data_IF_879552780800
#
_entry.id   IF_879552780800
#
_cell.length_a   1.000
_cell.length_b   1.000
_cell.length_c   1.000
_cell.angle_alpha   90.00
_cell.angle_beta   90.00
_cell.angle_gamma   90.00
#
_symmetry.space_group_name_H-M   'P 1'
#
loop_
_entity.id
_entity.type
_entity.pdbx_description
1 polymer ?
#
# COMPACT_ATOMS: atom_id res chain seq x y z
N UNK A 1 46.43 -19.45 50.43
CA UNK A 1 46.75 -19.31 49.15
C UNK A 1 45.47 -18.79 48.34
N UNK A 2 45.10 -17.46 47.67
CA UNK A 2 44.28 -17.25 47.36
C UNK A 2 43.90 -17.49 46.54
N UNK A 3 42.62 -18.07 45.63
CA UNK A 3 42.32 -18.75 44.66
C UNK A 3 41.54 -17.18 43.87
N UNK A 4 42.18 -16.90 42.81
CA UNK A 4 42.38 -16.06 41.77
C UNK A 4 41.00 -16.35 40.76
N UNK A 5 39.91 -15.32 41.14
CA UNK A 5 38.42 -16.10 40.16
C UNK A 5 38.82 -15.47 39.16
N UNK A 6 38.77 -16.61 38.02
CA UNK A 6 38.97 -16.42 36.44
C UNK A 6 38.03 -15.15 36.35
N UNK A 7 38.31 -13.70 36.21
CA UNK A 7 37.55 -13.09 35.66
C UNK A 7 37.25 -12.83 34.13
N UNK A 8 38.39 -13.49 33.27
CA UNK A 8 38.06 -13.97 31.92
C UNK A 8 36.87 -14.60 31.22
N UNK A 9 36.49 -15.32 32.61
CA UNK A 9 34.96 -16.46 31.54
C UNK A 9 33.93 -15.01 31.78
N UNK A 10 33.67 -13.98 32.43
CA UNK A 10 32.84 -13.33 32.44
C UNK A 10 32.50 -12.32 31.08
N UNK A 11 33.33 -12.03 30.74
CA UNK A 11 33.47 -11.04 29.71
C UNK A 11 33.14 -11.71 28.47
N UNK A 12 33.22 -13.54 27.86
CA UNK A 12 32.48 -13.60 26.80
C UNK A 12 30.70 -13.48 27.17
N UNK A 13 30.18 -13.80 28.30
CA UNK A 13 28.71 -13.62 28.63
C UNK A 13 28.21 -12.26 28.22
N UNK A 14 29.07 -11.52 28.87
CA UNK A 14 28.85 -10.17 29.00
C UNK A 14 28.61 -9.56 27.34
N UNK A 15 29.49 -10.19 26.37
CA UNK A 15 29.69 -9.76 24.82
C UNK A 15 28.25 -10.49 24.58
N UNK A 16 27.77 -11.74 25.24
CA UNK A 16 26.68 -12.39 24.44
C UNK A 16 25.30 -11.55 25.12
N UNK A 17 25.13 -10.88 25.77
CA UNK A 17 24.29 -10.28 26.59
C UNK A 17 24.13 -9.19 25.49
N UNK A 18 25.21 -8.46 25.24
CA UNK A 18 25.56 -6.85 24.72
C UNK A 18 25.09 -7.20 22.85
N UNK A 19 25.22 -8.35 22.83
CA UNK A 19 25.12 -8.58 21.28
C UNK A 19 23.34 -9.52 21.03
N UNK A 20 22.83 -9.92 21.92
CA UNK A 20 21.75 -10.59 21.94
C UNK A 20 20.97 -8.71 22.32
N UNK A 21 21.26 -8.11 23.16
CA UNK A 21 20.62 -6.53 23.09
C UNK A 21 20.30 -5.68 21.87
N UNK A 22 21.46 -6.14 21.17
CA UNK A 22 21.96 -5.83 19.44
C UNK A 22 20.80 -6.13 18.85
N UNK A 23 20.63 -7.15 18.87
CA UNK A 23 19.99 -7.83 17.95
C UNK A 23 18.49 -7.94 18.24
N UNK A 24 17.59 -7.49 19.42
CA UNK A 24 16.79 -7.43 19.99
C UNK A 24 16.52 -6.37 19.29
N UNK A 25 17.04 -5.06 19.58
CA UNK A 25 17.01 -3.67 19.08
C UNK A 25 17.09 -3.57 17.47
N UNK A 26 17.89 -4.37 16.46
CA UNK A 26 17.60 -4.05 15.62
C UNK A 26 16.53 -4.81 15.00
N UNK A 27 15.61 -6.26 15.67
CA UNK A 27 14.28 -6.70 14.94
C UNK A 27 13.38 -5.71 15.55
N UNK A 28 13.65 -4.91 16.68
CA UNK A 28 12.39 -3.65 16.97
C UNK A 28 12.11 -2.92 15.64
N UNK A 29 13.33 -2.43 15.77
CA UNK A 29 13.42 -1.08 14.42
C UNK A 29 12.91 -1.84 13.12
N UNK A 30 13.28 -3.01 13.15
CA UNK A 30 12.76 -3.90 11.64
C UNK A 30 11.70 -3.71 11.35
N UNK A 31 11.20 -3.98 12.45
CA UNK A 31 9.90 -4.32 13.07
C UNK A 31 8.63 -3.36 13.15
N UNK A 32 9.05 -2.18 13.38
CA UNK A 32 8.78 -0.79 13.54
C UNK A 32 8.39 0.04 12.42
N UNK A 33 10.01 -0.02 11.34
CA UNK A 33 10.11 0.08 9.86
C UNK A 33 8.99 -0.46 9.17
N UNK A 34 8.92 -2.06 9.19
CA UNK A 34 7.87 -2.59 8.54
C UNK A 34 6.69 -2.21 9.06
N UNK A 35 6.38 -1.97 10.32
CA UNK A 35 4.55 -1.19 10.46
C UNK A 35 4.35 0.53 9.95
N UNK A 36 5.96 0.76 9.87
CA UNK A 36 5.53 2.28 9.19
C UNK A 36 5.34 2.57 7.72
N UNK A 37 6.02 1.48 6.92
CA UNK A 37 5.76 1.14 5.33
C UNK A 37 4.38 0.62 5.26
N UNK A 38 4.04 -0.37 6.17
CA UNK A 38 2.98 -1.07 5.90
C UNK A 38 1.52 0.19 5.58
N UNK A 39 1.78 1.22 6.88
CA UNK A 39 1.03 1.94 7.22
C UNK A 39 0.93 3.14 5.83
N UNK A 40 1.95 3.36 5.34
CA UNK A 40 2.21 4.25 4.42
C UNK A 40 1.48 3.76 3.08
N UNK A 41 1.36 2.43 2.86
CA UNK A 41 1.32 1.86 1.88
C UNK A 41 -0.73 1.52 1.69
N UNK A 42 -1.05 1.46 3.40
CA UNK A 42 -2.90 1.79 3.57
C UNK A 42 -2.91 2.56 2.37
N UNK A 43 -2.63 3.83 2.22
CA UNK A 43 -3.00 4.92 1.36
C UNK A 43 -3.45 4.49 -0.01
N UNK A 44 -3.40 3.06 -0.39
CA UNK A 44 -3.52 2.59 -1.65
C UNK A 44 -5.18 2.35 -1.38
N UNK A 45 -5.62 1.66 0.10
CA UNK A 45 -6.71 1.50 -0.21
C UNK A 45 -7.45 2.09 -0.64
N UNK A 46 -8.99 1.95 -1.31
CA UNK A 46 -10.19 2.91 -1.74
C UNK A 46 -10.35 2.31 -3.04
N UNK A 47 -11.02 3.44 -3.22
CA UNK A 47 -11.80 2.87 -4.98
C UNK A 47 -10.93 4.16 -5.77
N UNK A 48 -10.98 3.68 -6.91
CA UNK A 48 -9.70 4.13 -8.11
C UNK A 48 -10.75 4.45 -9.73
N UNK A 49 -10.48 5.28 -10.19
CA UNK A 49 -11.14 5.24 -11.38
C UNK A 49 -10.02 5.72 -12.66
N UNK A 50 -9.64 4.63 -13.63
CA UNK A 50 -8.56 5.22 -14.37
C UNK A 50 -9.18 6.31 -15.30
N UNK A 51 -7.96 7.46 -15.54
CA UNK A 51 -7.70 8.37 -15.90
C UNK A 51 -7.79 8.07 -17.71
N UNK A 52 -7.94 7.20 -18.28
CA UNK A 52 -8.44 6.45 -19.55
C UNK A 52 -8.87 5.51 -19.85
N UNK A 53 -10.25 5.09 -20.41
CA UNK A 53 -10.87 3.77 -20.45
C UNK A 53 -11.82 3.89 -19.42
N UNK A 54 -12.61 2.85 -19.21
CA UNK A 54 -13.85 2.59 -18.41
C UNK A 54 -13.50 1.63 -17.58
N UNK A 55 -12.44 2.39 -16.81
CA UNK A 55 -11.97 1.01 -15.48
C UNK A 55 -12.04 1.56 -14.20
N UNK A 56 -12.08 0.65 -13.29
CA UNK A 56 -12.37 1.12 -11.86
C UNK A 56 -11.46 0.03 -11.63
N UNK A 57 -10.73 0.22 -9.96
CA UNK A 57 -9.84 -0.02 -9.17
C UNK A 57 -10.38 -0.03 -7.94
N UNK A 58 -10.55 -1.32 -7.13
CA UNK A 58 -10.93 -1.39 -6.31
C UNK A 58 -9.66 -2.31 -5.06
N UNK A 59 -9.41 -1.41 -4.21
CA UNK A 59 -8.35 -1.97 -3.43
C UNK A 59 -8.27 -2.33 -2.13
N UNK A 60 -8.27 -2.89 -1.40
CA UNK A 60 -8.20 -3.23 0.31
C UNK A 60 -7.33 -3.93 0.92
N UNK A 61 -7.01 -3.46 2.14
CA UNK A 61 -6.69 -4.60 2.61
C UNK A 61 -6.78 -5.81 2.79
N UNK A 62 -5.68 -6.81 3.13
CA UNK A 62 -6.12 -8.48 3.41
C UNK A 62 -4.82 -8.84 3.85
N UNK A 63 -5.08 -9.39 5.35
CA UNK A 63 -3.84 -10.12 5.79
C UNK A 63 -2.79 -9.42 6.03
N UNK A 64 -1.52 -9.31 5.34
CA UNK A 64 0.24 -8.58 5.12
C UNK A 64 0.09 -7.84 4.34
N UNK A 65 -0.90 -7.99 3.11
CA UNK A 65 -1.30 -7.26 1.89
C UNK A 65 -2.26 -6.70 1.27
N UNK A 66 -3.04 -6.54 0.01
CA UNK A 66 -3.92 -6.37 -0.63
C UNK A 66 -4.67 -6.87 -1.83
N UNK A 67 -5.84 -6.71 -1.65
CA UNK A 67 -6.83 -7.53 -2.74
C UNK A 67 -7.06 -6.03 -3.98
N UNK A 68 -7.21 -6.17 -5.08
CA UNK A 68 -7.60 -5.52 -5.81
C UNK A 68 -8.24 -6.21 -6.79
N UNK A 69 -9.39 -5.22 -6.91
CA UNK A 69 -10.54 -5.74 -8.05
C UNK A 69 -10.26 -4.80 -9.01
N UNK A 70 -10.05 -5.17 -10.56
CA UNK A 70 -9.98 -4.22 -11.50
C UNK A 70 -11.36 -4.33 -11.79
N UNK A 71 -12.60 -3.53 -12.13
CA UNK A 71 -13.61 -3.35 -12.48
C UNK A 71 -13.81 -2.94 -14.24
N UNK A 72 -14.86 -3.31 -15.21
CA UNK A 72 -14.84 -2.67 -16.50
C UNK A 72 -16.32 -1.79 -15.65
N UNK A 73 -16.18 -0.14 -15.75
CA UNK A 73 -17.09 0.75 -16.01
C UNK A 73 -17.83 1.22 -16.79
N UNK A 74 -18.08 0.68 -17.81
CA UNK A 74 -18.29 0.98 -19.38
C UNK A 74 -20.42 0.65 -18.87
N UNK A 75 -20.43 0.13 -18.19
CA UNK A 75 -21.85 0.09 -17.98
C UNK A 75 -22.44 0.98 -16.40
N UNK A 76 -23.67 0.87 -16.52
CA UNK A 76 -24.00 1.23 -14.56
C UNK A 76 -23.69 0.67 -13.22
N UNK A 77 -23.21 -0.73 -13.43
CA UNK A 77 -22.47 -1.75 -12.56
C UNK A 77 -20.93 -1.94 -13.02
N UNK A 78 -20.51 -2.00 -11.83
CA UNK A 78 -18.99 -2.55 -11.81
C UNK A 78 -19.27 -4.15 -12.32
N UNK A 79 -18.44 -4.21 -13.47
CA UNK A 79 -18.44 -5.77 -13.95
C UNK A 79 -16.63 -6.20 -13.47
N UNK A 80 -16.77 -7.57 -12.56
CA UNK A 80 -14.62 -7.53 -12.14
C UNK A 80 -14.15 -8.02 -13.41
N UNK A 81 -13.39 -7.78 -13.75
CA UNK A 81 -12.73 -8.02 -14.81
C UNK A 81 -11.62 -9.30 -14.52
N UNK A 82 -10.79 -8.51 -13.34
CA UNK A 82 -9.76 -9.50 -12.60
C UNK A 82 -9.76 -9.03 -11.13
N UNK A 83 -9.40 -9.96 -10.75
CA UNK A 83 -8.58 -10.25 -9.15
C UNK A 83 -7.25 -10.54 -8.95
N UNK A 84 -6.59 -9.43 -7.82
CA UNK A 84 -5.00 -9.10 -8.36
C UNK A 84 -4.78 -9.29 -6.25
N UNK A 85 -3.47 -10.21 -5.98
CA UNK A 85 -2.80 -9.81 -5.32
C UNK A 85 -1.48 -8.61 -5.20
N UNK A 86 -1.58 -7.76 -3.73
CA UNK A 86 -0.82 -7.28 -4.17
C UNK A 86 0.33 -7.26 -2.88
N UNK A 87 1.53 -7.07 -2.43
CA UNK A 87 2.26 -7.34 -1.11
C UNK A 87 3.29 -6.36 -1.39
N UNK A 88 3.77 -5.38 -0.58
CA UNK A 88 4.30 -4.83 0.13
C UNK A 88 5.66 -5.67 0.17
N UNK A 89 6.62 -5.50 -0.87
CA UNK A 89 7.97 -6.20 -0.46
C UNK A 89 9.25 -5.72 -0.99
N UNK A 90 10.24 -5.48 -0.27
CA UNK A 90 11.30 -4.33 -0.63
C UNK A 90 11.44 -3.04 -0.92
N UNK A 91 10.31 -2.36 -0.29
CA UNK A 91 10.43 -0.74 -0.53
C UNK A 91 9.23 -0.87 -1.77
N UNK A 92 8.41 -2.06 -2.20
CA UNK A 92 7.41 -2.07 -3.65
C UNK A 92 6.01 -2.40 -3.07
N UNK A 93 5.16 -2.11 -3.82
CA UNK A 93 4.13 -3.16 -4.46
C UNK A 93 3.59 -3.54 -5.19
N UNK A 94 4.33 -4.93 -5.27
CA UNK A 94 3.70 -5.93 -6.35
C UNK A 94 2.94 -6.73 -6.55
N UNK A 95 2.39 -6.79 -7.55
CA UNK A 95 1.12 -7.97 -7.93
C UNK A 95 1.90 -9.19 -8.01
N UNK A 96 1.36 -10.12 -7.22
CA UNK A 96 1.51 -11.46 -7.33
C UNK A 96 0.89 -12.36 -8.23
N UNK A 97 2.02 -13.22 -9.38
CA UNK A 97 1.12 -14.22 -10.34
C UNK A 97 0.33 -15.19 -9.71
N UNK A 98 -0.43 -16.07 -10.29
CA UNK A 98 -1.32 -16.52 -10.00
C UNK A 98 -0.91 -18.08 -9.13
N UNK A 99 0.52 -18.61 -9.48
CA UNK A 99 1.19 -19.02 -8.71
C UNK A 99 2.30 -18.99 -7.23
N UNK A 100 1.34 -17.50 -6.86
CA UNK A 100 2.01 -16.41 -5.78
C UNK A 100 3.53 -16.17 -5.77
N UNK A 101 4.15 -16.07 -7.18
CA UNK A 101 5.52 -15.84 -7.12
C UNK A 101 5.38 -13.92 -7.62
N UNK A 102 6.36 -13.18 -7.20
CA UNK A 102 6.28 -12.12 -7.31
C UNK A 102 6.01 -12.09 -8.57
N UNK A 103 4.99 -11.24 -9.07
CA UNK A 103 4.87 -10.67 -10.86
C UNK A 103 5.80 -9.42 -11.00
N UNK A 104 5.73 -9.22 -12.85
CA UNK A 104 6.33 -7.97 -13.31
C UNK A 104 5.64 -6.89 -12.92
N UNK A 105 4.41 -7.06 -12.50
CA UNK A 105 3.29 -5.60 -12.21
C UNK A 105 3.68 -4.89 -10.74
N UNK A 106 3.97 -3.79 -10.82
CA UNK A 106 4.29 -2.74 -9.93
C UNK A 106 3.29 -1.53 -9.52
N UNK A 107 2.62 -1.42 -8.50
CA UNK A 107 1.70 -0.28 -7.78
C UNK A 107 2.47 0.70 -7.33
N UNK A 108 2.30 1.76 -7.49
CA UNK A 108 3.05 3.26 -7.00
C UNK A 108 2.19 4.00 -6.88
N UNK A 109 1.69 4.29 -5.44
CA UNK A 109 1.09 5.62 -5.36
C UNK A 109 1.78 6.77 -4.80
N UNK A 110 1.59 7.86 -5.83
CA UNK A 110 2.38 9.37 -5.33
C UNK A 110 1.53 10.19 -4.38
N UNK A 111 1.91 10.42 -3.24
CA UNK A 111 1.13 11.21 -2.37
C UNK A 111 1.07 12.78 -2.96
N UNK A 112 1.88 13.24 -3.77
CA UNK A 112 2.04 14.43 -3.78
C UNK A 112 1.11 14.98 -5.45
N UNK A 113 0.95 13.79 -6.07
CA UNK A 113 -0.12 13.81 -7.26
C UNK A 113 -1.30 13.45 -6.65
N UNK A 114 -1.49 12.28 -5.91
CA UNK A 114 -2.81 11.84 -5.53
C UNK A 114 -3.17 10.46 -6.19
N UNK A 115 -2.07 10.34 -6.91
CA UNK A 115 -2.19 9.40 -8.42
C UNK A 115 -1.84 7.99 -7.93
N UNK A 116 -2.44 6.78 -8.36
CA UNK A 116 -2.16 5.25 -8.46
C UNK A 116 -1.42 4.83 -9.73
N UNK A 117 -0.28 4.71 -10.49
CA UNK A 117 -0.04 4.06 -10.83
C UNK A 117 0.42 2.47 -10.86
N UNK A 118 -0.56 1.69 -11.90
CA UNK A 118 -0.90 0.21 -11.36
C UNK A 118 -0.32 -0.53 -12.57
N UNK A 119 1.10 -0.65 -12.73
CA UNK A 119 1.36 -1.24 -13.39
C UNK A 119 1.29 -0.41 -15.14
N UNK A 120 0.79 -2.32 -15.99
CA UNK A 120 -0.06 -1.89 -17.23
C UNK A 120 -1.37 -1.59 -17.42
N UNK A 121 -1.60 -1.65 -16.40
CA UNK A 121 -3.44 -1.51 -15.92
C UNK A 121 -3.34 -0.27 -16.25
N UNK A 122 -1.89 1.33 -16.09
CA UNK A 122 -2.54 2.64 -16.65
C UNK A 122 -2.28 3.32 -15.06
N UNK A 123 -3.01 4.38 -15.39
CA UNK A 123 -3.03 5.49 -14.07
C UNK A 123 -4.59 5.84 -13.75
N UNK A 124 -4.78 6.14 -12.47
CA UNK A 124 -5.92 5.78 -11.93
C UNK A 124 -5.75 7.27 -10.61
N UNK A 125 -7.22 7.81 -10.21
CA UNK A 125 -7.19 9.05 -9.38
C UNK A 125 -8.42 8.65 -8.26
N UNK A 126 -8.58 8.94 -7.21
CA UNK A 126 -9.34 8.18 -5.98
C UNK A 126 -10.57 8.75 -6.84
N UNK A 127 -11.55 7.88 -6.86
CA UNK A 127 -12.62 8.19 -6.79
C UNK A 127 -13.68 8.79 -6.56
N UNK A 128 -13.22 9.52 -4.83
CA UNK A 128 -13.63 10.55 -4.41
C UNK A 128 -13.60 12.05 -4.66
N UNK A 129 -12.24 12.10 -5.33
CA UNK A 129 -11.47 13.55 -6.12
C UNK A 129 -12.63 13.56 -7.16
N UNK A 130 -12.50 12.57 -7.98
CA UNK A 130 -13.18 12.87 -9.30
C UNK A 130 -14.62 13.00 -9.18
N UNK A 131 -15.28 12.52 -8.38
CA UNK A 131 -16.71 13.00 -7.43
C UNK A 131 -16.60 14.42 -7.54
N UNK A 132 -15.83 14.52 -6.18
CA UNK A 132 -15.91 16.12 -6.09
C UNK A 132 -15.93 16.94 -7.17
N UNK A 133 -14.56 16.70 -7.80
CA UNK A 133 -14.32 17.41 -9.32
C UNK A 133 -15.96 18.15 -10.27
N UNK A 134 -16.78 16.65 -10.31
CA UNK A 134 -17.97 16.58 -11.35
C UNK A 134 -19.36 17.01 -10.44
N UNK A 135 -19.10 17.13 -8.95
CA UNK A 135 -20.53 17.64 -8.22
C UNK A 135 -20.00 19.34 -8.68
N UNK A 136 -18.63 19.96 -8.52
CA UNK A 136 -18.59 21.22 -8.56
C UNK A 136 -18.81 22.01 -9.61
N UNK A 137 -18.45 21.11 -10.66
CA UNK A 137 -18.66 21.61 -12.20
C UNK A 137 -20.28 21.43 -12.13
N UNK A 138 -21.27 20.79 -11.95
CA UNK A 138 -22.74 20.99 -11.35
C UNK A 138 -22.77 21.87 -11.16
N UNK A 139 -22.30 22.63 -10.56
CA UNK A 139 -23.07 23.37 -9.30
C UNK A 139 -22.77 24.84 -10.37
N UNK A 140 -22.01 25.08 -11.57
CA UNK A 140 -21.30 25.79 -12.33
C UNK A 140 -22.84 26.05 -13.34
N UNK A 141 -23.62 25.17 -13.19
CA UNK A 141 -24.78 24.45 -14.03
C UNK A 141 -25.96 24.61 -13.66
N UNK A 142 -26.35 25.08 -12.39
CA UNK A 142 -27.88 25.68 -11.76
C UNK A 142 -28.56 26.71 -12.26
N UNK A 143 -29.00 26.47 -13.37
CA UNK A 143 -30.23 27.32 -14.29
C UNK A 143 -30.63 28.39 -13.10
N UNK A 144 -30.89 29.48 -13.21
CA UNK A 144 -31.76 30.55 -12.40
C UNK A 144 -33.34 29.72 -13.13
N UNK A 145 -33.86 28.88 -11.70
CA UNK A 145 -35.62 28.74 -12.18
C UNK A 145 -36.43 29.94 -11.93
N UNK A 146 -36.04 31.20 -11.95
CA UNK A 146 -36.45 32.72 -11.71
C UNK A 146 -36.50 33.06 -13.28
N UNK A 147 -38.05 32.49 -13.89
CA UNK A 147 -38.56 32.73 -14.71
C UNK A 147 -39.67 31.46 -15.43
N UNK A 148 -40.91 31.78 -14.51
CA UNK A 148 -42.42 31.42 -14.72
C UNK A 148 -43.57 32.20 -14.08
#
# INVERSE_FOLDING_TARGET
>A
MAKRKNEAGEFPGLLALMRRGIDFGNLFVDTAASLCDETQNDRICGSWIAREGNRGLLIRKQGAGYTALLCDTSRCYKQIERELYVVFRRGRLTVLADDGSPGSEQFCYDSHTGLLRAGTLGLFEAEDEVLRRAACETDFNRFSYDEI
#
